data_IF_667613235229
#
_entry.id   IF_667613235229
#
_cell.length_a   1.000
_cell.length_b   1.000
_cell.length_c   1.000
_cell.angle_alpha   90.00
_cell.angle_beta   90.00
_cell.angle_gamma   90.00
#
_symmetry.space_group_name_H-M   'P 1'
#
loop_
_entity.id
_entity.type
_entity.pdbx_description
1 polymer ?
#
# COMPACT_ATOMS: atom_id res chain seq x y z
N UNK A 1 -13.32 3.38 -16.39
CA UNK A 1 -12.04 3.05 -15.38
C UNK A 1 -13.34 2.43 -13.72
N UNK A 2 -12.37 1.26 -13.30
CA UNK A 2 -12.77 0.76 -12.53
C UNK A 2 -13.89 0.85 -11.49
N UNK A 3 -15.10 1.14 -12.08
CA UNK A 3 -16.45 1.46 -11.57
C UNK A 3 -16.59 0.08 -10.19
N UNK A 4 -16.77 -0.86 -10.81
CA UNK A 4 -16.88 -2.09 -9.85
C UNK A 4 -16.51 -2.15 -8.45
N UNK A 5 -15.10 -1.66 -8.90
CA UNK A 5 -14.06 -1.30 -7.54
C UNK A 5 -14.51 -0.04 -6.76
N UNK A 6 -14.65 0.87 -7.44
CA UNK A 6 -15.46 1.88 -6.77
C UNK A 6 -17.00 1.62 -5.92
N UNK A 7 -17.56 0.97 -6.74
CA UNK A 7 -18.76 0.39 -6.22
C UNK A 7 -18.69 -0.78 -4.74
N UNK A 8 -17.68 -1.09 -4.72
CA UNK A 8 -17.44 -1.78 -3.59
C UNK A 8 -16.06 -0.98 -2.51
N UNK A 9 -15.86 0.53 -2.51
CA UNK A 9 -15.53 1.31 -1.89
C UNK A 9 -14.08 1.82 -1.94
N UNK A 10 -13.43 1.33 -3.23
CA UNK A 10 -12.27 1.53 -3.64
C UNK A 10 -11.87 3.16 -3.71
N UNK A 11 -11.05 3.71 -3.17
CA UNK A 11 -10.50 4.90 -3.59
C UNK A 11 -9.77 4.67 -5.25
N UNK A 12 -10.32 5.14 -5.85
CA UNK A 12 -9.70 5.45 -7.38
C UNK A 12 -9.44 6.75 -8.15
N UNK A 13 -8.07 6.86 -8.20
CA UNK A 13 -7.56 8.71 -8.43
C UNK A 13 -7.22 8.51 -10.11
N UNK A 14 -7.17 9.32 -11.00
CA UNK A 14 -6.39 8.94 -12.43
C UNK A 14 -6.02 10.41 -12.58
N UNK A 15 -4.90 10.54 -12.88
CA UNK A 15 -3.87 11.76 -13.01
C UNK A 15 -3.54 11.56 -14.54
N UNK A 16 -3.45 13.15 -15.32
CA UNK A 16 -1.84 12.99 -16.34
C UNK A 16 -3.05 12.23 -17.80
N UNK A 17 -4.15 12.09 -17.48
CA UNK A 17 -4.71 11.38 -19.12
C UNK A 17 -4.47 9.81 -18.97
N UNK A 18 -4.18 9.32 -17.71
CA UNK A 18 -4.12 7.76 -17.67
C UNK A 18 -5.41 7.09 -18.18
N UNK A 19 -6.70 7.58 -17.83
CA UNK A 19 -7.64 6.99 -18.27
C UNK A 19 -7.93 6.87 -19.80
N UNK A 20 -7.39 7.81 -20.63
CA UNK A 20 -7.84 7.79 -22.07
C UNK A 20 -6.54 6.24 -22.25
N UNK A 21 -5.47 6.52 -21.91
CA UNK A 21 -4.22 6.22 -22.01
C UNK A 21 -4.83 4.39 -21.76
N UNK A 22 -5.10 4.15 -20.16
CA UNK A 22 -5.81 2.36 -20.45
C UNK A 22 -6.76 1.95 -20.83
N UNK A 23 -7.85 2.87 -21.21
CA UNK A 23 -9.35 2.58 -21.85
C UNK A 23 -9.19 2.16 -23.49
N UNK A 24 -8.01 3.02 -23.78
CA UNK A 24 -7.81 2.59 -25.78
C UNK A 24 -6.61 1.77 -25.60
N UNK A 25 -5.61 1.82 -24.76
CA UNK A 25 -4.46 1.55 -25.37
C UNK A 25 -4.06 0.00 -24.10
N UNK A 26 -4.57 0.05 -23.45
CA UNK A 26 -4.29 -1.08 -22.20
C UNK A 26 -5.40 -1.48 -21.72
N UNK A 27 -6.73 -2.18 -22.39
CA UNK A 27 -8.07 -2.26 -21.37
C UNK A 27 -8.12 -3.69 -20.94
N UNK A 28 -6.99 -4.30 -21.19
CA UNK A 28 -7.06 -5.69 -19.87
C UNK A 28 -6.43 -5.21 -18.92
N UNK A 29 -5.91 -4.06 -18.30
CA UNK A 29 -4.75 -3.39 -17.23
C UNK A 29 -6.28 -3.68 -15.99
N UNK A 30 -7.65 -2.69 -16.49
CA UNK A 30 -8.44 -2.71 -15.74
C UNK A 30 -9.14 -3.68 -15.51
N UNK A 31 -9.53 -5.04 -16.65
CA UNK A 31 -10.25 -6.48 -15.89
C UNK A 31 -9.08 -7.13 -14.94
N UNK A 32 -7.93 -6.83 -15.41
CA UNK A 32 -6.83 -7.50 -14.43
C UNK A 32 -7.04 -7.47 -13.19
N UNK A 33 -7.13 -6.23 -12.88
CA UNK A 33 -6.51 -5.26 -11.82
C UNK A 33 -8.34 -5.48 -10.87
N UNK A 34 -9.51 -5.46 -11.63
CA UNK A 34 -10.79 -5.54 -10.79
C UNK A 34 -10.74 -7.15 -10.40
N UNK A 35 -10.53 -8.05 -11.44
CA UNK A 35 -10.23 -9.44 -10.78
C UNK A 35 -9.64 -9.75 -9.61
N UNK A 36 -8.18 -9.23 -9.54
CA UNK A 36 -7.26 -9.23 -8.51
C UNK A 36 -7.42 -8.76 -7.28
N UNK A 37 -8.39 -7.71 -7.38
CA UNK A 37 -8.44 -6.52 -6.17
C UNK A 37 -9.95 -7.15 -5.63
N UNK A 38 -11.15 -7.11 -6.44
CA UNK A 38 -12.13 -7.66 -5.94
C UNK A 38 -12.30 -8.96 -5.16
N UNK A 39 -11.77 -9.96 -5.00
CA UNK A 39 -12.12 -11.26 -4.36
C UNK A 39 -10.23 -10.90 -2.79
N UNK A 40 -9.89 -9.38 -2.76
CA UNK A 40 -8.45 -9.56 -2.25
C UNK A 40 -9.18 -9.03 -0.75
N UNK A 41 -8.70 -10.08 0.30
CA UNK A 41 -9.34 -9.80 1.73
C UNK A 41 -8.14 -9.84 2.81
N UNK A 42 -7.98 -9.39 3.72
CA UNK A 42 -6.99 -9.35 5.16
C UNK A 42 -7.88 -9.52 5.89
N UNK A 43 -7.35 -10.89 6.24
CA UNK A 43 -7.81 -11.17 7.49
C UNK A 43 -7.58 -11.01 8.95
N UNK A 44 -8.12 -9.93 9.47
CA UNK A 44 -7.82 -9.31 10.83
C UNK A 44 -6.63 -9.51 11.72
N UNK A 45 -6.65 -11.09 12.22
CA UNK A 45 -5.35 -11.72 12.58
C UNK A 45 -4.30 -11.22 12.16
N UNK A 46 -3.92 -11.15 10.26
CA UNK A 46 -2.73 -10.88 9.73
C UNK A 46 -2.54 -9.14 10.25
N UNK A 47 -3.18 -8.35 10.36
CA UNK A 47 -2.96 -7.44 10.89
C UNK A 47 -2.32 -6.82 11.94
N UNK A 48 -3.17 -7.84 12.85
CA UNK A 48 -2.63 -7.62 14.37
C UNK A 48 -1.00 -8.11 15.06
N UNK A 49 -0.93 -9.30 13.96
CA UNK A 49 0.46 -10.50 14.14
C UNK A 49 1.77 -8.92 13.90
N UNK A 50 2.74 -9.60 14.89
CA UNK A 50 4.28 -8.56 14.50
C UNK A 50 5.05 -9.68 13.32
N UNK A 51 6.11 -9.00 13.10
CA UNK A 51 7.28 -9.58 12.29
C UNK A 51 8.03 -8.42 11.38
N UNK A 52 8.98 -8.34 11.54
CA UNK A 52 10.00 -8.16 10.39
C UNK A 52 10.05 -8.28 8.42
N UNK A 53 9.36 -9.09 8.42
CA UNK A 53 8.97 -9.81 6.97
C UNK A 53 7.57 -8.62 6.28
N UNK A 54 7.69 -8.94 5.07
CA UNK A 54 6.25 -7.98 4.28
C UNK A 54 4.92 -9.18 4.91
N UNK A 55 4.06 -8.47 4.88
CA UNK A 55 2.83 -8.89 5.29
C UNK A 55 2.12 -10.11 4.55
N UNK A 56 1.88 -10.70 4.72
CA UNK A 56 0.78 -11.69 4.30
C UNK A 56 -0.12 -11.83 3.04
N UNK A 57 -1.14 -10.62 3.44
CA UNK A 57 -1.41 -9.98 2.70
C UNK A 57 -1.55 -9.13 1.67
N UNK A 58 -0.04 -8.37 1.42
CA UNK A 58 0.89 -8.12 0.74
C UNK A 58 1.60 -9.00 -0.50
N UNK A 59 1.99 -10.11 0.03
CA UNK A 59 2.70 -11.07 -0.13
C UNK A 59 1.36 -12.35 -1.71
N UNK A 60 0.19 -12.05 -1.05
CA UNK A 60 -0.80 -12.85 -1.81
C UNK A 60 -1.54 -11.67 -2.70
N UNK A 61 -1.10 -10.69 -2.90
CA UNK A 61 -1.37 -9.21 -3.70
C UNK A 61 -0.81 -9.79 -4.74
N UNK A 62 1.05 -9.52 -4.40
CA UNK A 62 1.79 -9.57 -5.10
C UNK A 62 1.51 -11.40 -5.84
N UNK A 63 1.54 -12.01 -5.56
CA UNK A 63 1.24 -13.43 -6.21
C UNK A 63 0.08 -13.63 -6.91
N UNK A 64 -1.19 -12.69 -6.90
CA UNK A 64 -2.40 -12.79 -7.49
C UNK A 64 -1.96 -11.81 -9.07
N UNK A 65 -1.40 -10.98 -8.72
CA UNK A 65 -0.44 -9.81 -9.92
C UNK A 65 0.04 -11.02 -10.53
N UNK A 66 1.15 -11.50 -10.06
CA UNK A 66 2.25 -11.99 -11.13
C UNK A 66 1.68 -13.44 -11.62
N UNK A 67 0.42 -13.49 -11.41
CA UNK A 67 -0.32 -14.76 -12.01
C UNK A 67 -1.20 -14.32 -13.00
N UNK A 68 -1.07 -12.52 -13.62
CA UNK A 68 -1.70 -12.36 -14.39
C UNK A 68 -0.81 -12.00 -15.04
N UNK A 69 0.58 -12.49 -14.92
CA UNK A 69 1.47 -12.25 -16.10
C UNK A 69 2.34 -10.66 -15.40
N UNK A 70 1.88 -9.98 -13.98
CA UNK A 70 3.03 -9.35 -13.58
C UNK A 70 4.08 -9.28 -13.12
N UNK A 71 5.50 -9.40 -14.07
CA UNK A 71 6.54 -9.93 -13.07
C UNK A 71 7.31 -8.86 -12.62
N UNK A 72 8.23 -9.26 -11.60
CA UNK A 72 9.07 -7.87 -11.18
C UNK A 72 9.60 -7.89 -11.99
N UNK A 73 10.44 -6.38 -12.68
CA UNK A 73 11.23 -6.01 -14.02
C UNK A 73 12.17 -4.89 -13.59
N UNK A 74 13.24 -5.00 -14.18
CA UNK A 74 14.69 -4.21 -14.14
C UNK A 74 14.50 -3.40 -15.01
N UNK A 75 14.60 -2.52 -14.59
CA UNK A 75 14.85 -1.07 -16.00
C UNK A 75 16.23 -1.02 -15.62
N UNK A 76 17.07 -0.60 -17.09
CA UNK A 76 18.51 -0.51 -17.11
C UNK A 76 18.64 0.70 -18.06
N UNK A 77 18.61 1.84 -17.86
CA UNK A 77 18.34 3.68 -18.38
C UNK A 77 20.28 3.83 -18.42
N UNK A 78 20.72 3.79 -19.72
CA UNK A 78 22.16 3.77 -19.91
C UNK A 78 21.93 4.71 -20.95
N UNK A 79 22.28 6.39 -20.42
CA UNK A 79 22.97 7.68 -21.37
C UNK A 79 23.98 7.70 -22.21
N UNK A 80 24.30 6.77 -23.26
CA UNK A 80 25.52 7.65 -24.54
C UNK A 80 25.26 8.79 -24.88
N UNK A 81 26.89 9.62 -24.83
CA UNK A 81 27.22 10.30 -25.74
C UNK A 81 28.51 10.17 -26.68
N UNK A 82 27.77 9.86 -27.81
CA UNK A 82 29.51 9.26 -29.17
C UNK A 82 29.56 8.10 -29.03
N UNK A 83 28.89 7.01 -27.82
CA UNK A 83 29.17 5.75 -27.73
C UNK A 83 30.08 5.89 -26.46
N UNK A 84 30.02 7.08 -25.89
CA UNK A 84 30.81 6.99 -24.36
C UNK A 84 29.66 7.13 -23.71
N UNK A 85 29.37 6.27 -22.25
CA UNK A 85 28.27 5.95 -21.11
C UNK A 85 28.72 6.97 -20.30
N UNK A 86 27.93 7.98 -19.85
CA UNK A 86 27.86 8.79 -18.76
C UNK A 86 27.47 8.73 -17.72
N UNK A 87 26.36 7.71 -18.18
CA UNK A 87 24.96 7.32 -16.72
C UNK A 87 24.97 6.00 -17.12
N UNK A 88 24.73 5.23 -15.89
CA UNK A 88 23.85 3.90 -15.79
C UNK A 88 23.12 3.73 -14.45
N UNK A 89 21.88 3.42 -14.71
CA UNK A 89 21.14 3.38 -13.49
C UNK A 89 19.87 2.09 -13.88
N UNK A 90 19.68 1.75 -12.49
CA UNK A 90 19.21 0.71 -12.56
C UNK A 90 18.59 0.87 -11.49
N UNK A 91 16.42 0.47 -12.29
CA UNK A 91 15.87 1.14 -11.12
C UNK A 91 14.39 -0.64 -11.71
N UNK A 92 14.32 -1.23 -10.39
CA UNK A 92 13.68 -2.45 -10.01
C UNK A 92 12.51 -1.66 -9.93
N UNK A 93 10.97 -2.13 -10.74
CA UNK A 93 9.60 -2.32 -10.65
C UNK A 93 9.56 -3.69 -9.76
N UNK A 94 8.32 -3.42 -9.10
CA UNK A 94 7.70 -4.89 -8.86
C UNK A 94 6.67 -5.65 -9.40
N UNK A 95 5.91 -4.59 -10.24
CA UNK A 95 4.93 -5.22 -10.92
C UNK A 95 5.03 -4.57 -12.19
N UNK A 96 5.38 -5.40 -13.52
CA UNK A 96 5.07 -4.60 -14.73
C UNK A 96 4.71 -5.29 -15.60
N UNK A 97 3.59 -4.88 -16.67
CA UNK A 97 2.84 -5.31 -17.74
C UNK A 97 3.29 -5.46 -18.75
N UNK A 98 3.62 -6.27 -19.88
CA UNK A 98 4.08 -5.35 -21.02
C UNK A 98 3.28 -6.12 -22.30
N UNK A 99 2.80 -5.34 -23.10
CA UNK A 99 1.79 -5.08 -23.89
C UNK A 99 2.71 -4.81 -25.53
N UNK A 100 1.65 -5.06 -26.43
CA UNK A 100 2.28 -4.38 -27.70
C UNK A 100 2.47 -2.65 -28.00
N UNK A 101 1.72 -2.47 -27.26
CA UNK A 101 1.55 -0.80 -26.90
C UNK A 101 2.27 0.02 -26.06
N UNK A 102 3.04 -0.99 -25.39
CA UNK A 102 4.13 -0.25 -24.27
C UNK A 102 3.91 -1.29 -23.03
N UNK A 103 4.43 -0.56 -21.73
CA UNK A 103 4.27 -1.27 -20.26
C UNK A 103 3.73 -0.26 -19.31
N UNK A 104 2.90 -0.98 -19.01
CA UNK A 104 2.08 -0.80 -17.14
C UNK A 104 3.29 -1.09 -16.23
N UNK A 105 3.40 -0.21 -15.29
CA UNK A 105 4.51 -0.39 -13.92
C UNK A 105 3.64 -0.17 -13.14
N UNK A 106 3.53 -1.00 -11.86
CA UNK A 106 2.65 -0.58 -10.84
C UNK A 106 3.30 -1.53 -9.54
N UNK A 107 3.15 -0.45 -8.09
CA UNK A 107 4.17 -0.49 -6.77
C UNK A 107 2.50 -1.02 -5.61
N UNK A 108 2.82 -1.79 -5.24
CA UNK A 108 2.41 -2.26 -3.75
C UNK A 108 3.42 -0.96 -2.45
N UNK A 109 2.08 -0.47 -1.83
CA UNK A 109 2.83 1.02 -1.34
C UNK A 109 2.01 -0.12 0.07
N UNK A 110 2.59 -1.03 0.82
CA UNK A 110 1.98 -1.43 2.33
C UNK A 110 2.70 -0.68 3.52
N UNK A 111 2.41 0.20 4.32
CA UNK A 111 3.42 0.50 5.64
C UNK A 111 4.36 0.55 5.53
N UNK A 112 4.99 0.61 4.28
CA UNK A 112 6.31 1.45 4.36
C UNK A 112 6.39 2.93 4.63
N UNK A 113 7.87 3.46 5.22
CA UNK A 113 8.16 4.41 5.31
C UNK A 113 7.54 5.77 4.70
N UNK A 114 7.00 6.57 4.46
CA UNK A 114 6.81 7.39 3.58
C UNK A 114 7.58 7.95 2.46
N UNK A 115 8.86 8.18 2.43
CA UNK A 115 9.93 8.38 1.50
C UNK A 115 10.17 7.52 0.16
N UNK A 116 8.76 6.46 0.11
CA UNK A 116 9.28 5.12 -0.48
C UNK A 116 7.99 5.86 -2.20
N UNK A 117 6.65 6.69 -1.63
CA UNK A 117 5.90 7.06 -2.84
C UNK A 117 6.72 8.12 -3.72
N UNK A 118 7.50 8.97 -3.25
CA UNK A 118 8.72 9.80 -3.49
C UNK A 118 9.59 9.57 -4.55
N UNK A 119 9.99 8.34 -4.05
CA UNK A 119 10.55 7.22 -5.30
C UNK A 119 10.19 6.80 -6.33
N UNK A 120 8.79 6.24 -5.77
CA UNK A 120 7.88 5.75 -7.17
C UNK A 120 7.52 6.75 -8.19
N UNK A 121 6.89 7.81 -7.67
CA UNK A 121 6.80 8.77 -8.30
C UNK A 121 8.16 9.15 -9.35
N UNK A 122 8.85 9.43 -8.83
CA UNK A 122 10.28 10.01 -9.06
C UNK A 122 10.97 8.39 -10.35
N UNK A 123 10.74 7.68 -9.84
CA UNK A 123 11.41 6.31 -10.78
C UNK A 123 10.10 6.48 -11.97
N UNK A 124 8.40 6.62 -11.81
CA UNK A 124 7.23 6.45 -12.81
C UNK A 124 7.75 7.59 -13.95
N UNK A 125 7.94 8.99 -13.40
CA UNK A 125 8.55 10.24 -14.17
C UNK A 125 9.26 9.93 -14.70
N UNK A 126 10.90 9.67 -14.57
CA UNK A 126 11.64 8.79 -15.35
C UNK A 126 11.65 8.34 -16.20
N UNK A 127 10.92 6.93 -16.19
CA UNK A 127 10.74 5.50 -16.90
C UNK A 127 9.74 6.46 -18.17
N UNK A 128 8.46 6.78 -17.93
CA UNK A 128 7.73 7.81 -18.90
C UNK A 128 8.48 8.34 -19.46
N UNK A 129 9.21 9.15 -18.64
CA UNK A 129 9.53 10.58 -20.18
C UNK A 129 10.97 9.49 -20.94
N UNK A 130 11.33 8.15 -20.49
CA UNK A 130 12.64 7.57 -21.63
C UNK A 130 11.42 6.72 -22.24
N UNK A 131 10.36 6.59 -22.29
CA UNK A 131 9.17 5.90 -23.02
C UNK A 131 9.34 4.43 -22.81
N UNK A 132 9.85 4.08 -21.60
CA UNK A 132 10.22 2.99 -20.86
C UNK A 132 8.70 2.17 -20.36
N UNK A 133 7.50 3.29 -20.22
CA UNK A 133 6.81 2.92 -19.35
C UNK A 133 5.58 4.06 -19.64
N UNK A 134 4.06 3.77 -20.07
CA UNK A 134 2.98 4.37 -20.56
C UNK A 134 2.34 4.61 -19.49
N UNK A 135 2.00 3.75 -18.28
CA UNK A 135 1.61 4.16 -16.99
C UNK A 135 2.03 3.87 -16.26
N UNK A 136 2.29 4.66 -14.99
CA UNK A 136 2.40 3.98 -13.39
C UNK A 136 1.25 3.83 -12.03
N UNK A 137 1.23 2.95 -12.02
CA UNK A 137 -0.18 2.46 -10.82
C UNK A 137 0.65 2.60 -9.65
N UNK A 138 0.05 3.01 -8.29
CA UNK A 138 0.16 2.54 -7.19
C UNK A 138 -0.94 2.06 -6.42
N UNK A 139 -0.95 0.80 -5.36
CA UNK A 139 -1.97 0.57 -4.58
C UNK A 139 -1.21 0.79 -2.95
N UNK A 140 -2.01 1.21 -2.17
CA UNK A 140 -2.17 1.35 -0.78
C UNK A 140 -2.93 1.76 -0.09
N UNK A 141 -3.26 1.93 0.81
CA UNK A 141 -4.63 1.83 1.90
C UNK A 141 -4.87 2.91 2.00
N UNK A 142 -6.20 2.92 1.71
CA UNK A 142 -7.01 4.19 1.36
C UNK A 142 -7.89 4.98 2.51
N UNK A 143 -7.92 5.83 2.30
CA UNK A 143 -8.20 6.33 3.89
C UNK A 143 -9.48 6.01 4.64
N UNK A 144 -10.46 5.10 4.07
CA UNK A 144 -11.24 4.17 5.21
C UNK A 144 -10.70 3.43 5.83
N UNK A 145 -9.72 2.61 4.91
CA UNK A 145 -9.10 1.37 5.81
C UNK A 145 -7.73 2.18 6.92
N UNK A 146 -7.02 3.26 6.72
CA UNK A 146 -6.37 4.15 7.37
C UNK A 146 -6.71 4.85 8.63
N UNK A 147 -8.16 5.24 8.30
CA UNK A 147 -8.98 6.47 9.27
C UNK A 147 -9.60 5.42 10.51
N UNK A 148 -10.12 4.21 10.06
CA UNK A 148 -10.87 3.14 11.05
C UNK A 148 -10.13 1.98 11.66
N UNK A 149 -8.50 2.21 11.55
CA UNK A 149 -7.48 1.01 11.63
C UNK A 149 -7.42 0.68 13.13
N UNK A 150 -8.03 1.85 14.08
CA UNK A 150 -7.61 2.01 15.51
C UNK A 150 -9.64 0.89 16.03
N UNK A 151 -10.64 1.41 14.89
CA UNK A 151 -11.82 0.83 14.92
C UNK A 151 -12.12 -0.70 14.58
N UNK A 152 -11.13 -1.00 13.92
CA UNK A 152 -10.67 -2.79 13.43
C UNK A 152 -9.70 -3.29 14.37
N UNK A 153 -9.02 -2.58 14.75
CA UNK A 153 -8.13 -3.20 15.97
C UNK A 153 -9.06 -3.46 17.07
N UNK A 154 -9.88 -2.31 18.01
CA UNK A 154 -10.85 -2.30 18.39
C UNK A 154 -11.58 -3.57 19.04
N UNK A 155 -12.27 -3.47 17.43
CA UNK A 155 -13.31 -4.67 17.21
C UNK A 155 -12.59 -6.47 17.37
N UNK A 156 -11.30 -5.81 16.70
CA UNK A 156 -10.72 -7.43 17.02
C UNK A 156 -10.29 -8.12 18.71
N UNK A 157 -9.81 -7.03 19.55
CA UNK A 157 -9.77 -7.57 20.80
C UNK A 157 -11.08 -7.57 21.51
N UNK A 158 -12.53 -6.52 20.81
CA UNK A 158 -13.39 -7.21 21.65
C UNK A 158 -13.97 -8.67 21.17
N UNK A 159 -13.75 -9.01 20.04
CA UNK A 159 -14.83 -10.18 19.26
C UNK A 159 -13.63 -11.52 19.65
N UNK A 160 -12.86 -11.19 20.44
CA UNK A 160 -11.89 -12.45 20.92
C UNK A 160 -11.32 -12.49 22.42
N UNK A 161 -12.33 -11.55 22.89
CA UNK A 161 -12.15 -10.82 24.91
C UNK A 161 -10.13 -10.49 25.26
N UNK A 162 -10.06 -10.04 24.34
CA UNK A 162 -8.71 -9.92 24.66
C UNK A 162 -8.02 -8.90 25.11
N UNK A 163 -7.92 -8.74 27.17
CA UNK A 163 -7.76 -8.09 27.71
C UNK A 163 -6.59 -7.42 28.64
N UNK A 164 -5.18 -8.33 28.25
CA UNK A 164 -4.14 -7.62 28.28
C UNK A 164 -3.02 -8.48 27.37
N UNK A 165 -1.41 -7.87 27.35
CA UNK A 165 -0.74 -8.18 26.24
C UNK A 165 -0.65 -9.85 25.79
N UNK A 166 -0.55 -10.54 27.15
CA UNK A 166 -0.53 -11.75 26.83
C UNK A 166 -1.19 -12.46 26.00
N UNK A 167 -2.47 -12.48 26.23
CA UNK A 167 -3.09 -13.10 25.08
C UNK A 167 -3.53 -12.37 23.69
N UNK A 168 -2.35 -11.48 23.21
CA UNK A 168 -2.37 -11.52 22.19
C UNK A 168 -0.90 -12.34 21.56
N UNK A 169 -0.20 -12.74 22.17
CA UNK A 169 0.60 -13.89 21.76
C UNK A 169 0.11 -14.85 20.66
N UNK A 170 -1.04 -15.66 21.02
CA UNK A 170 -1.58 -16.96 20.29
C UNK A 170 -1.72 -16.34 18.76
N UNK A 171 -1.93 -14.65 18.83
CA UNK A 171 -2.08 -14.09 17.33
C UNK A 171 -1.01 -13.62 16.75
N UNK A 172 0.45 -13.65 17.38
CA UNK A 172 1.47 -13.71 16.88
C UNK A 172 1.60 -12.60 16.76
N UNK A 173 1.46 -11.34 17.77
CA UNK A 173 1.86 -10.22 18.30
C UNK A 173 2.72 -10.34 20.10
N UNK A 174 4.07 -10.05 19.90
CA UNK A 174 4.61 -10.12 21.07
C UNK A 174 5.25 -9.05 21.10
N UNK A 175 5.00 -8.02 21.98
CA UNK A 175 5.56 -6.24 21.97
C UNK A 175 7.02 -6.38 23.08
N UNK A 176 7.32 -5.50 22.25
CA UNK A 176 8.75 -4.53 23.02
C UNK A 176 8.80 -4.46 24.24
N UNK A 177 9.69 -4.31 25.11
CA UNK A 177 9.34 -3.95 26.78
C UNK A 177 9.22 -2.85 26.62
N UNK A 178 9.74 -1.75 25.26
CA UNK A 178 9.69 -0.36 25.46
C UNK A 178 7.55 -0.24 25.18
N UNK A 179 7.40 -1.12 24.36
CA UNK A 179 5.48 -1.06 23.73
C UNK A 179 4.81 -1.44 24.97
N UNK A 180 5.33 -2.16 25.90
CA UNK A 180 4.97 -3.06 27.24
C UNK A 180 4.54 -1.81 28.25
N UNK A 181 5.68 -1.34 28.49
CA UNK A 181 5.91 0.20 29.70
C UNK A 181 4.69 0.89 28.63
N UNK A 182 5.26 0.85 28.05
CA UNK A 182 4.39 2.37 27.23
C UNK A 182 2.74 2.35 27.58
N UNK A 183 2.28 0.81 27.49
CA UNK A 183 1.04 0.59 27.13
C UNK A 183 0.47 0.16 28.43
N UNK A 184 1.11 0.15 29.59
CA UNK A 184 0.78 -0.13 31.29
C UNK A 184 1.06 1.09 31.44
N UNK A 185 1.81 2.37 31.64
CA UNK A 185 1.82 3.35 31.59
C UNK A 185 0.64 3.85 31.14
N UNK A 186 -0.03 4.11 29.78
CA UNK A 186 -1.58 4.63 29.47
C UNK A 186 -2.95 4.01 31.18
N UNK A 187 -2.42 2.93 30.80
CA UNK A 187 -3.43 2.08 31.85
C UNK A 187 -3.48 2.68 33.27
N UNK A 188 -2.28 2.54 33.74
CA UNK A 188 -1.76 2.96 35.03
C UNK A 188 -1.40 4.23 35.33
N UNK A 189 -2.28 5.25 34.83
CA UNK A 189 -1.71 6.62 35.29
C UNK A 189 -2.83 7.40 35.89
N UNK A 190 -2.26 8.40 36.77
CA UNK A 190 -3.13 8.88 37.57
C UNK A 190 -4.10 9.19 37.17
N UNK A 191 -3.99 10.50 35.79
CA UNK A 191 -4.79 11.08 35.32
C UNK A 191 -6.08 10.33 33.78
N UNK A 192 -6.76 10.16 34.10
CA UNK A 192 -8.18 9.99 33.06
C UNK A 192 -7.15 8.50 32.32
N UNK A 193 -6.91 7.76 33.46
CA UNK A 193 -6.82 5.97 32.85
C UNK A 193 -7.31 5.47 31.83
N UNK A 194 -6.30 5.10 30.67
CA UNK A 194 -7.26 3.94 29.83
C UNK A 194 -7.56 2.76 29.92
N UNK A 195 -8.44 2.21 29.19
CA UNK A 195 -8.45 0.87 29.31
C UNK A 195 -7.59 0.29 28.27
N UNK A 196 -7.15 -0.72 28.80
CA UNK A 196 -6.23 -2.09 27.87
C UNK A 196 -6.52 -1.61 26.39
N UNK A 197 -7.74 -1.62 26.19
CA UNK A 197 -8.12 -1.87 24.32
C UNK A 197 -7.76 -0.72 23.92
N UNK A 198 -8.28 0.52 24.98
CA UNK A 198 -7.63 2.17 24.24
C UNK A 198 -6.63 2.21 24.21
N UNK A 199 -5.40 1.35 25.03
CA UNK A 199 -4.23 2.01 25.32
C UNK A 199 -3.36 1.27 23.65
N UNK A 200 -4.01 -0.11 24.17
CA UNK A 200 -3.35 -0.76 23.12
C UNK A 200 -3.25 -0.32 21.29
N UNK A 201 -5.14 -0.31 21.09
CA UNK A 201 -5.54 0.43 20.05
C UNK A 201 -4.54 1.72 19.45
N UNK A 202 -4.71 2.81 20.46
CA UNK A 202 -3.79 3.69 20.37
C UNK A 202 -2.19 3.65 20.27
N UNK A 203 -1.63 2.93 20.84
CA UNK A 203 -0.44 2.69 21.15
C UNK A 203 0.22 1.47 19.60
N UNK A 204 -0.68 0.52 19.17
CA UNK A 204 -0.51 -0.48 17.98
C UNK A 204 -0.37 0.21 16.68
N UNK A 205 -1.58 0.85 16.63
CA UNK A 205 -1.73 2.03 14.83
C UNK A 205 -1.05 3.03 15.44
N UNK A 206 -0.46 3.68 16.16
CA UNK A 206 0.60 4.50 15.93
C UNK A 206 1.97 4.69 15.45
N UNK A 207 2.49 2.88 16.18
CA UNK A 207 3.69 2.59 15.44
C UNK A 207 3.29 1.52 14.29
N UNK A 208 2.05 1.14 14.14
CA UNK A 208 2.45 0.07 12.45
C UNK A 208 1.84 0.52 11.47
N UNK A 209 0.99 1.78 11.75
CA UNK A 209 0.00 2.12 10.71
C UNK A 209 -0.20 3.80 10.57
N UNK A 210 0.71 4.31 11.68
CA UNK A 210 0.41 5.48 11.71
C UNK A 210 0.60 6.87 10.36
N UNK A 211 1.30 7.91 10.68
CA UNK A 211 1.33 8.92 9.95
C UNK A 211 3.09 9.23 9.56
N UNK A 212 3.69 8.62 9.72
CA UNK A 212 5.10 7.90 8.91
C UNK A 212 4.99 6.81 8.44
N UNK A 213 3.96 6.24 7.69
CA UNK A 213 3.73 4.99 6.93
C UNK A 213 2.65 5.45 5.44
N UNK A 214 2.98 4.58 4.44
CA UNK A 214 2.27 5.32 3.10
C UNK A 214 0.43 4.73 3.62
N UNK A 215 0.01 5.78 2.80
CA UNK A 215 -1.42 5.80 3.05
C UNK A 215 -2.25 6.82 1.36
N UNK A 216 -3.13 6.79 1.52
CA UNK A 216 -3.45 7.67 0.55
C UNK A 216 -3.59 8.89 0.51
N UNK A 217 -3.79 9.65 1.77
CA UNK A 217 -3.21 10.97 1.96
C UNK A 217 -1.78 11.78 1.95
N UNK A 218 -1.44 10.80 2.16
CA UNK A 218 -0.05 10.79 1.68
C UNK A 218 0.41 11.13 0.59
N UNK A 219 -0.19 10.10 -0.43
CA UNK A 219 0.35 9.94 -1.72
C UNK A 219 -0.89 11.07 -2.47
N UNK A 220 -1.58 11.12 -2.10
CA UNK A 220 -2.60 12.41 -2.62
C UNK A 220 -2.27 13.73 -2.45
N UNK A 221 -1.00 14.31 -1.12
CA UNK A 221 -0.55 15.63 -1.32
C UNK A 221 0.40 15.66 -2.21
N UNK A 222 1.28 14.06 -1.86
CA UNK A 222 2.89 14.27 -3.50
C UNK A 222 1.84 14.79 -4.98
N UNK A 223 1.00 13.83 -5.48
CA UNK A 223 0.39 14.16 -6.32
C UNK A 223 -0.30 15.49 -6.91
N UNK A 224 -1.13 15.48 -6.51
CA UNK A 224 -1.56 17.24 -5.87
C UNK A 224 -0.43 18.54 -6.17
N UNK A 225 0.76 17.81 -5.27
CA UNK A 225 1.92 19.09 -5.86
C UNK A 225 2.46 18.27 -7.04
N UNK A 226 2.26 17.92 -7.68
CA UNK A 226 2.63 17.65 -8.86
C UNK A 226 3.70 16.50 -9.18
N UNK A 227 4.12 15.78 -8.04
CA UNK A 227 4.87 14.82 -7.87
C UNK A 227 4.74 13.63 -8.66
N UNK A 228 5.45 12.89 -9.39
CA UNK A 228 5.71 12.10 -10.43
C UNK A 228 5.07 12.78 -11.73
N UNK A 229 4.16 13.97 -12.06
CA UNK A 229 4.18 14.83 -13.49
C UNK A 229 5.35 14.52 -14.13
N UNK A 230 5.06 14.26 -15.31
CA UNK A 230 4.57 14.38 -16.24
C UNK A 230 3.95 12.69 -16.69
N UNK A 231 4.41 12.00 -15.55
CA UNK A 231 3.61 10.49 -15.75
C UNK A 231 2.03 10.20 -15.46
N UNK A 232 1.52 9.77 -17.01
CA UNK A 232 0.06 9.10 -16.74
C UNK A 232 0.16 8.32 -15.37
N UNK A 233 -0.61 8.26 -14.22
CA UNK A 233 -0.88 7.67 -12.99
C UNK A 233 -2.26 7.32 -12.72
N UNK A 234 -2.41 5.85 -12.43
CA UNK A 234 -3.39 5.05 -11.75
C UNK A 234 -3.08 4.86 -10.18
N UNK A 235 -3.97 5.50 -8.92
CA UNK A 235 -4.15 5.24 -7.94
C UNK A 235 -5.32 4.39 -7.29
N UNK A 236 -4.65 3.91 -7.08
CA UNK A 236 -6.13 2.56 -5.94
C UNK A 236 -5.66 2.47 -4.18
N UNK A 237 -6.76 2.86 -3.85
CA UNK A 237 -6.64 2.81 -2.13
C UNK A 237 -7.49 1.87 -1.48
N UNK A 238 -7.14 1.05 -1.17
CA UNK A 238 -7.99 -0.06 -0.25
C UNK A 238 -8.59 0.04 0.44
N UNK A 239 -10.35 -0.50 0.48
CA UNK A 239 -10.85 0.48 1.51
C UNK A 239 -11.18 -0.72 3.10
N UNK A 240 -11.82 -0.34 3.49
CA UNK A 240 -11.50 -0.83 5.55
C UNK A 240 -12.76 -2.10 5.04
N UNK A 241 -13.43 -2.40 4.20
CA UNK A 241 -14.04 -3.79 3.76
C UNK A 241 -13.13 -5.13 3.34
N UNK A 242 -11.91 -4.32 2.85
CA UNK A 242 -10.75 -5.49 2.54
C UNK A 242 -10.78 -6.45 3.34
N UNK A 243 -10.52 -6.07 5.08
CA UNK A 243 -10.55 -6.60 5.88
C UNK A 243 -11.82 -7.33 6.86
N UNK A 244 -11.28 -8.61 6.61
CA UNK A 244 -12.24 -9.71 6.96
C UNK A 244 -11.92 -10.13 8.83
N UNK A 245 -13.41 -10.59 9.08
CA UNK A 245 -12.94 -10.63 10.69
C UNK A 245 -13.73 -12.11 11.20
N UNK A 246 -12.92 -12.77 11.71
CA UNK A 246 -13.15 -14.08 11.45
C UNK A 246 -14.21 -14.61 12.34
#
# INVERSE_FOLDING_TARGET
MLEKLQNQGYQVEVLSHARAILEVDFPEVEIELTEVLEGFRIPVAELIAGGGGEAKGTQRLRKALTDKQWPKFHFNVERKINGKILESQSHEVDHVREFTSGRVALEIEWNNKDPFFDRDLENYKRLHADGAISVGIIITRGTSLHENMKSIVGKFLDTNDIETLDDLTQWGYEPTSRQRATISGLVNRDKDPLSFREAFCRKFVSDKFGEATTHWRKLEDRVHRGVGNPCPLLLVGLPENVVEFD
#
